data_IF_350970579954
#
_entry.id   IF_350970579954
#
_cell.length_a   1.000
_cell.length_b   1.000
_cell.length_c   1.000
_cell.angle_alpha   90.00
_cell.angle_beta   90.00
_cell.angle_gamma   90.00
#
_symmetry.space_group_name_H-M   'P 1'
#
loop_
_entity.id
_entity.type
_entity.pdbx_description
1 polymer ?
#
# COMPACT_ATOMS: atom_id res chain seq x y z
N UNK A 1 -40.14 13.87 -5.03
CA UNK A 1 -39.93 14.04 -3.46
C UNK A 1 -38.02 14.28 -3.41
N UNK A 2 -37.96 15.52 -3.39
CA UNK A 2 -36.43 16.04 -3.50
C UNK A 2 -36.10 15.33 -2.06
N UNK A 3 -35.34 14.41 -1.81
CA UNK A 3 -34.58 13.99 -0.50
C UNK A 3 -33.45 15.75 -0.30
N UNK A 4 -33.62 16.13 1.19
CA UNK A 4 -32.76 17.15 1.69
C UNK A 4 -31.89 17.01 1.99
N UNK A 5 -30.91 17.42 1.00
CA UNK A 5 -29.30 17.89 0.74
C UNK A 5 -29.23 17.55 2.28
N UNK A 6 -28.18 16.73 3.66
CA UNK A 6 -28.01 16.82 4.97
C UNK A 6 -26.93 17.93 4.60
N UNK A 7 -27.22 19.51 5.05
CA UNK A 7 -26.41 20.65 5.76
C UNK A 7 -24.96 19.89 5.80
N UNK A 8 -24.52 19.08 6.67
CA UNK A 8 -23.31 18.65 7.18
C UNK A 8 -22.27 17.83 6.24
N UNK A 9 -22.73 17.21 4.83
CA UNK A 9 -21.86 16.08 4.54
C UNK A 9 -20.37 16.87 4.20
N UNK A 10 -19.38 16.33 4.51
CA UNK A 10 -18.39 16.47 4.38
C UNK A 10 -17.59 17.04 2.81
N UNK A 11 -17.26 18.04 2.83
CA UNK A 11 -17.32 18.68 1.63
C UNK A 11 -15.34 18.45 0.89
N UNK A 12 -14.96 18.31 2.41
CA UNK A 12 -13.73 17.82 1.36
C UNK A 12 -13.82 15.95 1.45
N UNK A 13 -12.88 16.03 0.09
CA UNK A 13 -12.69 14.21 -0.08
C UNK A 13 -11.75 13.71 0.96
N UNK A 14 -10.56 14.42 1.67
CA UNK A 14 -9.89 13.90 2.35
C UNK A 14 -10.88 13.77 3.65
N UNK A 15 -11.70 14.52 4.24
CA UNK A 15 -12.23 14.04 5.26
C UNK A 15 -13.63 13.00 5.19
N UNK A 16 -13.92 12.66 3.84
CA UNK A 16 -14.44 11.31 3.63
C UNK A 16 -13.73 10.26 3.26
N UNK A 17 -12.72 10.21 2.83
CA UNK A 17 -11.80 8.96 2.71
C UNK A 17 -11.50 8.60 4.06
N UNK A 18 -10.71 9.19 4.58
CA UNK A 18 -10.30 9.46 6.66
C UNK A 18 -11.85 8.79 7.04
N UNK A 19 -13.15 9.43 6.76
CA UNK A 19 -14.33 8.75 7.69
C UNK A 19 -14.47 7.35 7.38
N UNK A 20 -14.36 6.77 5.80
CA UNK A 20 -14.63 5.57 5.56
C UNK A 20 -13.32 4.73 5.88
N UNK A 21 -12.02 5.26 6.09
CA UNK A 21 -11.03 4.21 6.56
C UNK A 21 -10.93 3.64 8.31
N UNK A 22 -11.74 5.13 8.91
CA UNK A 22 -12.09 5.08 10.51
C UNK A 22 -13.24 3.83 10.14
N UNK A 23 -14.22 3.34 9.70
CA UNK A 23 -15.08 2.91 9.69
C UNK A 23 -15.22 1.68 9.48
N UNK A 24 -13.81 1.16 8.45
CA UNK A 24 -13.49 0.12 7.99
C UNK A 24 -14.64 -0.61 6.90
N UNK A 25 -15.06 0.37 6.53
CA UNK A 25 -15.80 0.00 5.41
C UNK A 25 -15.59 -0.88 4.27
N UNK A 26 -15.57 -2.50 4.21
CA UNK A 26 -15.39 -3.82 3.35
C UNK A 26 -16.00 -2.99 2.03
N UNK A 27 -15.28 -1.99 1.30
CA UNK A 27 -15.99 -1.72 -0.03
C UNK A 27 -16.26 -2.73 -1.43
N UNK A 28 -15.15 -3.85 -1.03
CA UNK A 28 -15.00 -4.90 -2.43
C UNK A 28 -14.70 -6.13 -1.65
N UNK A 29 -14.83 -6.92 -2.42
CA UNK A 29 -14.24 -8.39 -2.04
C UNK A 29 -12.45 -8.41 -2.43
N UNK A 30 -12.46 -7.98 -3.91
CA UNK A 30 -11.05 -8.28 -4.14
C UNK A 30 -10.27 -6.64 -4.15
N UNK A 31 -9.14 -6.83 -4.25
CA UNK A 31 -8.34 -5.63 -3.50
C UNK A 31 -8.43 -4.80 -4.61
N UNK A 32 -8.52 -3.65 -4.68
CA UNK A 32 -8.96 -2.40 -6.20
C UNK A 32 -7.06 -2.09 -6.48
N UNK A 33 -6.78 -3.04 -7.24
CA UNK A 33 -5.86 -2.87 -8.19
C UNK A 33 -5.70 -1.98 -9.26
N UNK A 34 -4.81 -1.54 -9.93
CA UNK A 34 -4.22 -1.14 -10.79
C UNK A 34 -4.59 -1.83 -12.07
N UNK A 35 -5.05 -1.13 -13.10
CA UNK A 35 -4.72 -2.02 -14.94
C UNK A 35 -3.29 -2.64 -14.69
N UNK A 36 -2.15 -1.75 -14.63
CA UNK A 36 -0.67 -1.78 -14.81
C UNK A 36 -0.17 -2.13 -13.48
N UNK A 37 -0.82 -2.69 -12.49
CA UNK A 37 -0.25 -2.47 -11.38
C UNK A 37 1.00 -3.91 -11.59
N UNK A 38 1.31 -4.79 -12.80
CA UNK A 38 2.34 -5.30 -12.91
C UNK A 38 2.67 -5.25 -13.80
N UNK A 39 2.82 -4.71 -14.73
CA UNK A 39 3.82 -4.14 -15.92
C UNK A 39 5.04 -3.67 -15.38
N UNK A 40 5.62 -3.10 -14.50
CA UNK A 40 6.92 -2.96 -13.77
C UNK A 40 7.49 -3.87 -12.65
N UNK A 41 8.68 -4.40 -13.16
CA UNK A 41 9.61 -4.85 -12.28
C UNK A 41 9.86 -4.78 -11.03
N UNK A 42 9.16 -6.12 -9.72
CA UNK A 42 9.62 -5.96 -8.48
C UNK A 42 11.06 -5.12 -8.43
N UNK A 43 12.26 -5.71 -8.77
CA UNK A 43 13.46 -4.68 -8.46
C UNK A 43 13.10 -3.47 -8.66
N UNK A 44 12.57 -2.89 -10.40
CA UNK A 44 12.16 -1.19 -10.58
C UNK A 44 11.36 -0.57 -9.24
N UNK A 45 10.36 -1.27 -8.81
CA UNK A 45 9.67 -1.04 -8.10
C UNK A 45 10.24 -0.63 -6.93
N UNK A 46 10.99 -1.46 -6.57
CA UNK A 46 11.71 -1.27 -5.16
C UNK A 46 12.91 0.07 -5.21
N UNK A 47 13.62 0.01 -6.59
CA UNK A 47 14.45 1.25 -6.44
C UNK A 47 13.42 2.93 -6.53
N UNK A 48 12.27 2.45 -7.40
CA UNK A 48 11.41 3.43 -7.38
C UNK A 48 10.75 4.24 -5.68
N UNK A 49 10.50 3.11 -5.11
CA UNK A 49 10.08 3.67 -4.10
C UNK A 49 10.88 4.01 -2.92
N UNK A 50 12.31 3.41 -2.84
CA UNK A 50 13.59 3.36 -1.92
C UNK A 50 13.79 4.93 -2.70
N UNK A 51 13.72 5.73 -3.84
CA UNK A 51 13.74 6.87 -4.04
C UNK A 51 12.85 7.98 -3.13
N UNK A 52 11.32 7.37 -2.98
CA UNK A 52 10.67 8.26 -2.52
C UNK A 52 10.97 7.84 -1.28
N UNK A 53 11.26 7.21 -0.27
CA UNK A 53 11.53 6.78 0.81
C UNK A 53 12.98 7.51 1.27
N UNK A 54 13.96 7.86 0.30
CA UNK A 54 14.57 8.86 0.90
C UNK A 54 14.55 10.29 1.34
N UNK A 55 13.23 10.87 0.04
CA UNK A 55 12.75 11.95 0.09
C UNK A 55 11.74 12.09 1.48
N UNK A 56 11.05 11.15 1.71
CA UNK A 56 10.16 11.31 2.89
C UNK A 56 11.11 11.42 4.31
N UNK A 57 12.32 10.71 4.43
CA UNK A 57 12.98 10.70 5.22
C UNK A 57 13.92 11.69 5.57
N UNK A 58 14.13 12.77 4.36
CA UNK A 58 14.73 13.73 4.20
C UNK A 58 13.85 15.26 4.50
N UNK A 59 12.32 14.51 4.48
CA UNK A 59 11.40 15.89 5.06
C UNK A 59 10.99 15.66 6.57
N UNK A 60 11.45 14.56 7.08
CA UNK A 60 11.23 14.37 8.58
C UNK A 60 12.27 14.67 9.08
N UNK A 61 13.24 14.76 8.32
CA UNK A 61 14.59 15.62 9.23
C UNK A 61 15.62 14.65 9.62
N UNK A 62 15.88 13.14 8.68
CA UNK A 62 16.99 12.43 9.61
C UNK A 62 17.90 12.47 8.58
N UNK A 63 19.07 11.99 8.93
CA UNK A 63 20.13 12.13 8.46
C UNK A 63 20.94 10.84 7.67
N UNK A 64 20.72 11.03 6.47
CA UNK A 64 20.85 9.73 5.57
C UNK A 64 22.32 9.27 5.49
N UNK A 65 23.16 10.36 6.13
CA UNK A 65 24.81 10.44 6.18
C UNK A 65 25.57 9.28 7.33
N UNK A 66 24.57 8.81 8.30
CA UNK A 66 24.07 7.83 9.69
C UNK A 66 24.16 6.52 8.99
N UNK A 67 25.18 5.67 8.90
CA UNK A 67 25.21 4.57 8.69
C UNK A 67 24.35 3.09 9.14
N UNK A 68 23.14 4.01 10.24
CA UNK A 68 22.47 2.80 10.74
C UNK A 68 20.87 3.28 9.74
N UNK A 69 20.88 4.67 8.89
CA UNK A 69 19.39 5.09 8.45
C UNK A 69 20.35 5.18 6.69
N UNK A 70 21.31 5.20 6.40
CA UNK A 70 21.52 4.93 5.26
C UNK A 70 20.89 3.98 4.16
N UNK A 71 20.71 2.90 4.67
CA UNK A 71 20.18 1.61 4.24
C UNK A 71 18.74 1.24 4.17
N UNK A 72 17.97 1.92 5.04
CA UNK A 72 16.53 2.45 5.73
C UNK A 72 15.70 2.01 4.58
N UNK A 73 16.07 3.50 3.62
CA UNK A 73 14.97 3.72 2.08
C UNK A 73 14.77 2.43 1.58
N UNK A 74 16.35 1.85 1.21
CA UNK A 74 16.05 0.32 0.46
C UNK A 74 14.74 -0.97 1.36
N UNK A 75 15.76 -1.17 2.49
CA UNK A 75 14.84 -2.43 3.43
C UNK A 75 13.23 -1.56 3.70
N UNK A 76 12.98 -0.62 3.44
CA UNK A 76 11.42 0.08 3.50
C UNK A 76 10.89 -0.63 2.18
N UNK A 77 11.83 0.26 1.00
CA UNK A 77 11.14 -0.48 -0.19
C UNK A 77 10.96 -1.96 -0.85
N UNK A 78 11.67 -2.71 -0.40
CA UNK A 78 12.21 -4.22 0.04
C UNK A 78 11.04 -4.96 0.45
N UNK A 79 10.54 -4.46 2.12
CA UNK A 79 9.71 -5.00 2.81
C UNK A 79 8.17 -4.88 1.97
N UNK A 80 7.91 -3.42 1.48
CA UNK A 80 6.64 -3.15 1.25
C UNK A 80 6.58 -4.44 -0.20
N UNK A 81 7.74 -4.18 -1.09
CA UNK A 81 7.06 -5.10 -2.53
C UNK A 81 7.74 -6.23 -2.19
N UNK A 82 8.51 -7.44 -1.30
CA UNK A 82 8.50 -8.63 -1.48
C UNK A 82 8.22 -9.34 0.18
N UNK A 83 7.57 -8.62 1.02
CA UNK A 83 7.15 -9.54 2.27
C UNK A 83 5.27 -8.90 2.63
N UNK A 84 5.52 -7.37 3.26
CA UNK A 84 4.07 -6.61 3.66
C UNK A 84 3.23 -7.24 2.59
N UNK A 85 3.31 -6.77 1.33
CA UNK A 85 2.71 -6.18 -0.15
C UNK A 85 2.80 -7.47 -0.97
N UNK A 86 3.74 -8.73 -0.65
CA UNK A 86 3.79 -9.82 -1.92
C UNK A 86 2.51 -10.41 -1.91
N UNK A 87 1.30 -10.34 -1.08
CA UNK A 87 0.60 -11.44 -1.78
C UNK A 87 -0.75 -10.24 -2.72
N UNK A 88 -0.07 -9.29 -2.66
CA UNK A 88 -0.91 -8.47 -4.30
C UNK A 88 -0.05 -9.11 -5.51
N UNK A 89 0.26 -9.65 -5.63
CA UNK A 89 1.07 -10.31 -6.65
C UNK A 89 0.97 -11.94 -6.99
N UNK A 90 0.24 -12.52 -7.95
CA UNK A 90 -0.74 -13.55 -7.90
C UNK A 90 0.07 -14.82 -7.97
N UNK A 91 1.31 -14.68 -8.44
CA UNK A 91 2.19 -15.46 -8.55
C UNK A 91 3.20 -15.86 -7.32
N UNK A 92 2.81 -15.02 -6.10
CA UNK A 92 2.64 -15.44 -4.65
C UNK A 92 1.98 -16.34 -3.84
N UNK A 93 0.49 -16.38 -5.06
CA UNK A 93 -0.73 -17.30 -4.14
C UNK A 93 -0.10 -18.88 -3.56
N UNK A 94 -0.21 -19.26 -2.56
CA UNK A 94 0.61 -20.42 -2.62
C UNK A 94 -0.68 -21.73 -2.80
N UNK A 95 0.33 -23.09 -3.40
CA UNK A 95 -0.13 -23.95 -3.54
C UNK A 95 -0.87 -24.51 -2.60
N UNK A 96 -2.40 -24.97 -3.02
CA UNK A 96 -3.16 -25.28 -1.82
C UNK A 96 -2.72 -26.81 -1.90
N UNK A 97 -2.84 -27.85 -0.81
CA UNK A 97 -2.38 -29.03 -1.34
C UNK A 97 -3.58 -30.09 -0.22
N UNK A 98 -4.45 -30.86 -0.16
CA UNK A 98 -5.42 -31.68 0.48
C UNK A 98 -4.84 -32.50 0.58
N UNK A 99 -5.02 -33.58 1.55
CA UNK A 99 -5.01 -34.67 1.85
C UNK A 99 -6.00 -35.56 1.91
N UNK A 100 -6.21 -36.91 1.41
CA UNK A 100 -7.31 -37.95 1.43
C UNK A 100 -7.35 -38.18 2.71
N UNK A 101 -8.75 -37.75 3.33
CA UNK A 101 -8.76 -38.65 4.41
C UNK A 101 -8.87 -40.35 4.71
N UNK A 102 -8.44 -40.87 4.95
CA UNK A 102 -8.19 -42.34 5.19
C UNK A 102 -9.31 -42.58 6.33
#
# INVERSE_FOLDING_TARGET
MTTPSAPNAPQDPNERIDAIGDEHVGTSIDTPLRQDAFDMSDEDKIKAIEAKFRDIMDLLGLDLNDDSLAGTPHRVAKMYVKEIFGGLNPANHPDVKTFDNV
#
